data_IF_099598757927
#
_entry.id   IF_099598757927
#
_cell.length_a   1.000
_cell.length_b   1.000
_cell.length_c   1.000
_cell.angle_alpha   90.00
_cell.angle_beta   90.00
_cell.angle_gamma   90.00
#
_symmetry.space_group_name_H-M   'P 1'
#
loop_
_entity.id
_entity.type
_entity.pdbx_description
1 polymer ?
#
# COMPACT_ATOMS: atom_id res chain seq x y z
N UNK A 1 33.38 -0.34 -0.85
CA UNK A 1 32.87 -1.10 0.40
C UNK A 1 32.48 -2.56 0.44
N UNK A 2 32.65 -3.15 1.58
CA UNK A 2 32.21 -4.83 1.15
C UNK A 2 30.50 -4.80 1.09
N UNK A 3 30.01 -5.45 -0.04
CA UNK A 3 28.98 -6.39 0.80
C UNK A 3 28.68 -7.84 0.90
N UNK A 4 27.39 -8.13 1.41
CA UNK A 4 27.65 -9.56 1.91
C UNK A 4 26.04 -9.92 1.48
N UNK A 5 25.09 -11.04 1.24
CA UNK A 5 23.73 -10.96 1.42
C UNK A 5 23.32 -11.18 2.49
N UNK A 6 22.36 -11.00 3.06
CA UNK A 6 21.47 -11.06 4.08
C UNK A 6 21.82 -12.64 4.44
N UNK A 7 22.21 -12.90 5.74
CA UNK A 7 21.98 -14.75 5.95
C UNK A 7 20.24 -14.73 6.47
N UNK A 8 19.70 -14.47 6.31
CA UNK A 8 18.23 -14.54 6.88
C UNK A 8 17.35 -15.17 5.99
N UNK A 9 17.27 -13.99 4.42
CA UNK A 9 16.70 -14.30 3.29
C UNK A 9 17.60 -14.38 2.13
N UNK A 10 18.80 -14.62 2.61
CA UNK A 10 19.51 -15.22 1.14
C UNK A 10 19.18 -13.85 0.03
N UNK A 11 18.52 -13.12 -0.31
CA UNK A 11 17.95 -12.49 -1.47
C UNK A 11 18.46 -10.82 -1.09
N UNK A 12 18.54 -10.11 0.08
CA UNK A 12 18.80 -8.72 0.19
C UNK A 12 20.72 -8.47 -0.31
N UNK A 13 21.06 -7.37 -0.52
CA UNK A 13 22.12 -7.64 0.21
C UNK A 13 22.41 -6.49 1.21
N UNK A 14 23.29 -6.74 1.98
CA UNK A 14 23.93 -5.83 2.82
C UNK A 14 25.00 -5.69 3.12
N UNK A 15 25.74 -4.12 3.83
CA UNK A 15 26.96 -4.07 4.17
C UNK A 15 27.64 -4.75 5.56
N UNK A 16 28.93 -5.00 5.43
CA UNK A 16 29.86 -5.89 5.75
C UNK A 16 29.28 -5.63 7.68
N UNK A 17 29.41 -4.82 8.35
CA UNK A 17 29.26 -4.19 9.46
C UNK A 17 27.28 -4.62 9.42
N UNK A 18 26.49 -4.47 8.60
CA UNK A 18 25.32 -5.27 8.85
C UNK A 18 24.90 -6.23 9.40
N UNK A 19 24.48 -6.84 10.15
CA UNK A 19 24.02 -8.30 10.97
C UNK A 19 22.89 -8.77 9.41
N UNK A 20 21.55 -8.37 9.52
CA UNK A 20 20.68 -8.59 8.63
C UNK A 20 20.16 -7.23 7.73
N UNK A 21 19.21 -7.77 6.57
CA UNK A 21 19.05 -6.55 5.81
C UNK A 21 17.25 -5.68 6.55
N UNK A 22 17.43 -4.60 6.36
CA UNK A 22 16.14 -3.81 7.10
C UNK A 22 14.65 -4.19 6.95
N UNK A 23 15.01 -5.29 5.97
CA UNK A 23 13.15 -5.34 5.77
C UNK A 23 12.87 -6.98 6.39
N UNK A 24 14.15 -7.69 7.27
CA UNK A 24 14.13 -8.54 8.01
C UNK A 24 13.92 -7.82 9.52
N UNK A 25 14.46 -7.09 9.75
CA UNK A 25 14.79 -6.35 10.90
C UNK A 25 13.16 -5.71 11.08
N UNK A 26 12.49 -4.90 10.02
CA UNK A 26 11.12 -4.39 10.43
C UNK A 26 10.32 -5.61 10.43
N UNK A 27 10.35 -6.59 10.38
CA UNK A 27 9.94 -7.93 10.24
C UNK A 27 9.68 -8.66 11.83
N UNK A 28 11.12 -8.68 12.01
CA UNK A 28 11.27 -9.26 13.46
C UNK A 28 11.13 -8.11 15.19
N UNK A 29 10.73 -6.71 13.91
CA UNK A 29 10.94 -5.81 15.47
C UNK A 29 8.48 -6.01 15.22
N UNK A 30 8.52 -6.49 14.49
CA UNK A 30 7.01 -6.28 14.16
C UNK A 30 6.34 -5.20 14.19
N UNK A 31 6.83 -4.57 13.37
CA UNK A 31 7.01 -2.76 12.19
C UNK A 31 6.12 -3.70 10.74
N UNK A 32 4.90 -2.86 10.64
CA UNK A 32 3.95 -3.07 9.52
C UNK A 32 4.78 -3.02 8.52
N UNK A 33 5.17 -3.67 7.52
CA UNK A 33 5.84 -3.37 6.31
C UNK A 33 5.76 -1.99 5.81
N UNK A 34 6.48 -1.42 5.18
CA UNK A 34 5.98 -0.20 4.08
C UNK A 34 5.43 -0.38 3.19
N UNK A 35 4.86 -1.81 2.71
CA UNK A 35 3.76 -1.90 1.96
C UNK A 35 2.43 -2.42 2.80
N UNK A 36 2.71 -2.58 4.04
CA UNK A 36 1.68 -2.96 4.72
C UNK A 36 0.43 -1.47 5.37
N UNK A 37 0.61 -0.38 4.28
CA UNK A 37 0.03 0.64 4.56
C UNK A 37 -1.26 0.28 3.83
N UNK A 38 -2.49 0.38 4.70
CA UNK A 38 -3.90 0.21 4.72
C UNK A 38 -4.56 0.28 3.22
N UNK A 39 -4.59 -0.79 2.79
CA UNK A 39 -5.37 -1.15 1.54
C UNK A 39 -6.30 0.08 0.94
N UNK A 40 -5.79 0.95 0.00
CA UNK A 40 -6.57 2.24 0.03
C UNK A 40 -7.62 2.05 -1.34
N UNK A 41 -8.57 2.14 -0.62
CA UNK A 41 -10.27 1.31 -1.70
C UNK A 41 -9.66 2.24 -2.66
N UNK A 42 -9.64 2.26 -4.26
CA UNK A 42 -10.04 3.11 -5.00
C UNK A 42 -11.79 3.32 -5.51
N UNK A 43 -12.39 4.73 -5.87
CA UNK A 43 -13.28 4.53 -6.34
C UNK A 43 -13.43 3.63 -7.99
N UNK A 44 -14.08 2.56 -8.33
CA UNK A 44 -13.73 1.44 -9.94
C UNK A 44 -14.21 3.21 -10.77
N UNK A 45 -15.00 3.78 -10.64
CA UNK A 45 -15.98 4.46 -11.68
C UNK A 45 -14.90 5.69 -12.08
N UNK A 46 -14.15 6.45 -11.05
CA UNK A 46 -13.13 7.24 -11.37
C UNK A 46 -11.68 6.79 -11.61
N UNK A 47 -11.22 6.03 -10.81
CA UNK A 47 -9.68 5.67 -10.50
C UNK A 47 -9.29 6.87 -9.52
N UNK A 48 -9.77 7.63 -8.96
CA UNK A 48 -9.16 9.02 -8.71
C UNK A 48 -9.35 9.04 -7.22
N UNK A 49 -10.93 9.36 -6.37
CA UNK A 49 -10.73 9.74 -5.01
C UNK A 49 -10.96 7.62 -4.08
N UNK A 50 -10.33 8.22 -3.16
CA UNK A 50 -10.32 6.73 -2.10
C UNK A 50 -11.69 6.70 -1.59
N UNK A 51 -12.18 5.88 -1.18
CA UNK A 51 -13.73 4.78 -0.58
C UNK A 51 -13.13 4.35 0.71
N UNK A 52 -14.00 4.87 1.58
CA UNK A 52 -14.06 3.91 3.11
C UNK A 52 -14.03 2.34 2.79
N UNK A 53 -13.91 1.61 3.63
CA UNK A 53 -14.30 0.07 3.44
C UNK A 53 -16.03 -0.21 3.22
N UNK A 54 -16.80 0.51 3.75
CA UNK A 54 -18.07 0.56 3.45
C UNK A 54 -18.84 1.34 2.37
N UNK A 55 -18.00 1.98 1.48
CA UNK A 55 -18.68 2.40 0.50
C UNK A 55 -18.31 1.90 -0.69
N UNK A 56 -19.02 2.02 -1.75
CA UNK A 56 -18.91 1.11 -2.58
C UNK A 56 -18.85 2.23 -4.19
N UNK A 57 -18.78 3.63 -3.83
CA UNK A 57 -18.84 4.54 -4.83
C UNK A 57 -18.41 5.86 -3.99
N UNK A 58 -17.77 6.47 -4.86
CA UNK A 58 -17.07 8.00 -4.10
C UNK A 58 -18.19 9.20 -4.42
N UNK A 59 -18.59 10.07 -3.43
CA UNK A 59 -19.33 11.12 -3.19
C UNK A 59 -19.55 11.87 -4.72
N UNK A 60 -17.98 12.21 -5.20
CA UNK A 60 -18.57 12.59 -6.28
C UNK A 60 -18.98 12.11 -7.64
N UNK A 61 -19.08 10.95 -7.82
CA UNK A 61 -19.39 9.46 -8.82
C UNK A 61 -21.23 9.30 -8.52
N UNK A 62 -21.35 9.47 -7.35
CA UNK A 62 -22.43 9.46 -6.67
C UNK A 62 -23.60 10.58 -6.90
N UNK A 63 -23.11 12.04 -6.94
CA UNK A 63 -23.67 13.11 -7.60
C UNK A 63 -23.92 13.55 -8.61
N UNK A 64 -22.71 12.98 -9.65
CA UNK A 64 -22.61 12.58 -11.11
C UNK A 64 -24.05 11.85 -11.12
N UNK A 65 -24.12 10.71 -10.84
CA UNK A 65 -25.50 9.58 -11.02
C UNK A 65 -26.77 10.11 -10.81
N UNK A 66 -26.66 10.82 -9.59
CA UNK A 66 -28.00 11.32 -9.02
C UNK A 66 -28.32 12.68 -10.41
N UNK A 67 -26.97 13.05 -10.57
CA UNK A 67 -27.70 14.48 -11.85
C UNK A 67 -28.16 14.10 -12.91
N UNK A 68 -27.94 12.69 -13.62
CA UNK A 68 -28.11 12.24 -14.37
C UNK A 68 -29.39 11.56 -14.75
N UNK A 69 -30.03 11.34 -13.13
CA UNK A 69 -31.49 10.60 -12.94
C UNK A 69 -32.40 11.68 -12.83
N UNK A 70 -32.15 12.77 -13.20
CA UNK A 70 -32.99 14.32 -13.20
C UNK A 70 -33.15 14.62 -14.50
N UNK A 71 -32.81 14.07 -15.48
CA UNK A 71 -32.92 14.65 -16.85
C UNK A 71 -34.34 13.77 -17.33
N UNK A 72 -35.34 14.15 -17.83
CA UNK A 72 -36.49 13.53 -18.59
C UNK A 72 -36.16 13.45 -19.66
#
# INVERSE_FOLDING_TARGET
MKYKKCPRCELNYITADEEICTVCKDELSGKKSVFDEEEQLICPFCQRNCLTPQELMCSACRAKRERRTDEP
#
